data_IF_177412157980
#
_entry.id   IF_177412157980
#
_cell.length_a   1.000
_cell.length_b   1.000
_cell.length_c   1.000
_cell.angle_alpha   90.00
_cell.angle_beta   90.00
_cell.angle_gamma   90.00
#
_symmetry.space_group_name_H-M   'P 1'
#
loop_
_entity.id
_entity.type
_entity.pdbx_description
1 polymer ?
#
# COMPACT_ATOMS: atom_id res chain seq x y z
N UNK A 1 -24.10 74.55 3.91
CA UNK A 1 -23.15 74.09 4.75
C UNK A 1 -23.15 72.61 4.72
N UNK A 2 -23.47 71.44 3.97
CA UNK A 2 -23.42 69.86 3.80
C UNK A 2 -22.85 69.40 2.65
N UNK A 3 -22.59 69.84 1.81
CA UNK A 3 -22.08 69.44 0.42
C UNK A 3 -20.71 69.11 0.25
N UNK A 4 -19.74 69.35 1.29
CA UNK A 4 -18.50 69.24 1.74
C UNK A 4 -17.93 67.80 2.73
N UNK A 5 -19.10 66.78 2.89
CA UNK A 5 -18.64 66.01 3.63
C UNK A 5 -19.14 64.57 2.59
N UNK A 6 -19.88 64.64 1.88
CA UNK A 6 -20.49 63.71 1.21
C UNK A 6 -19.04 63.03 -0.40
N UNK A 7 -18.35 64.05 -0.25
CA UNK A 7 -17.24 63.13 -1.32
C UNK A 7 -16.06 62.25 -0.80
N UNK A 8 -15.59 62.69 0.46
CA UNK A 8 -14.85 61.48 0.69
C UNK A 8 -15.29 60.15 1.36
N UNK A 9 -16.50 60.15 1.92
CA UNK A 9 -16.70 59.13 2.39
C UNK A 9 -17.22 57.78 1.16
N UNK A 10 -17.83 57.83 0.83
CA UNK A 10 -18.39 57.30 -0.64
C UNK A 10 -17.12 56.02 -1.24
N UNK A 11 -15.79 57.18 -2.15
CA UNK A 11 -15.36 56.08 -3.00
C UNK A 11 -14.38 55.29 -2.06
N UNK A 12 -14.50 55.12 -0.46
CA UNK A 12 -13.46 54.38 0.39
C UNK A 12 -14.47 53.14 0.48
N UNK A 13 -15.33 53.57 0.40
CA UNK A 13 -16.59 52.07 0.77
C UNK A 13 -16.37 51.56 -0.17
N UNK A 14 -16.89 51.42 -1.60
CA UNK A 14 -16.45 51.42 -2.84
C UNK A 14 -15.42 50.29 -3.23
N UNK A 15 -14.73 51.09 -3.15
CA UNK A 15 -12.67 50.16 -2.97
C UNK A 15 -12.50 49.38 -2.10
N UNK A 16 -13.56 49.25 -0.76
CA UNK A 16 -13.64 47.46 0.13
C UNK A 16 -14.15 46.81 -0.32
N UNK A 17 -15.52 47.37 -1.03
CA UNK A 17 -16.23 46.23 -1.47
C UNK A 17 -15.89 45.30 -2.56
N UNK A 18 -15.50 46.39 -3.52
CA UNK A 18 -14.10 45.99 -4.54
C UNK A 18 -13.48 45.39 -4.28
N UNK A 19 -12.37 45.49 -3.29
CA UNK A 19 -11.14 44.46 -3.76
C UNK A 19 -11.75 43.45 -2.25
N UNK A 20 -12.57 43.30 -1.38
CA UNK A 20 -13.05 42.24 -0.84
C UNK A 20 -13.99 41.15 -2.74
N UNK A 21 -14.60 41.59 -3.10
CA UNK A 21 -15.03 40.94 -4.46
C UNK A 21 -13.78 40.65 -5.40
N UNK A 22 -12.39 41.36 -5.64
CA UNK A 22 -11.51 40.91 -5.80
C UNK A 22 -10.31 39.73 -5.33
N UNK A 23 -10.72 40.16 -3.98
CA UNK A 23 -9.89 38.67 -3.34
C UNK A 23 -11.31 37.32 -3.12
N UNK A 24 -12.45 37.92 -3.46
CA UNK A 24 -12.88 36.41 -3.37
C UNK A 24 -12.93 35.70 -5.02
N UNK A 25 -12.88 36.72 -6.25
CA UNK A 25 -12.77 35.90 -7.32
C UNK A 25 -11.21 35.09 -7.38
N UNK A 26 -10.52 36.35 -7.05
CA UNK A 26 -9.33 35.35 -6.99
C UNK A 26 -8.39 34.06 -6.17
N UNK A 27 -10.21 34.15 -4.76
CA UNK A 27 -10.02 32.57 -4.37
C UNK A 27 -11.07 31.23 -4.74
N UNK A 28 -11.61 32.05 -5.98
CA UNK A 28 -12.49 31.09 -6.49
C UNK A 28 -11.35 30.35 -7.95
N UNK A 29 -10.78 31.52 -8.39
CA UNK A 29 -9.85 31.26 -9.49
C UNK A 29 -8.53 30.45 -8.80
N UNK A 30 -7.91 30.30 -7.82
CA UNK A 30 -7.48 29.58 -7.70
C UNK A 30 -7.62 28.02 -6.67
N UNK A 31 -8.73 27.99 -6.42
CA UNK A 31 -9.23 26.65 -6.13
C UNK A 31 -10.12 26.27 -7.31
N UNK A 32 -10.27 26.93 -8.14
CA UNK A 32 -10.79 26.35 -9.72
C UNK A 32 -9.63 25.33 -10.31
N UNK A 33 -7.79 25.58 -9.76
CA UNK A 33 -7.22 25.30 -10.51
C UNK A 33 -6.49 24.03 -9.91
N UNK A 34 -7.24 23.85 -8.49
CA UNK A 34 -6.48 23.02 -7.60
C UNK A 34 -7.66 21.66 -7.14
N UNK A 35 -9.08 21.83 -7.85
CA UNK A 35 -10.16 20.49 -7.61
C UNK A 35 -10.64 19.92 -7.55
N UNK A 36 -11.61 18.46 -7.95
CA UNK A 36 -12.38 18.38 -8.53
C UNK A 36 -13.53 18.71 -8.38
N UNK A 37 -14.64 18.36 -9.83
CA UNK A 37 -15.72 19.10 -9.95
C UNK A 37 -17.00 19.06 -9.07
N UNK A 38 -17.16 18.10 -7.99
CA UNK A 38 -18.23 17.50 -6.88
C UNK A 38 -17.76 19.13 -5.72
N UNK A 39 -16.66 19.32 -5.63
CA UNK A 39 -16.50 20.82 -4.69
C UNK A 39 -16.64 22.15 -5.09
N UNK A 40 -16.27 22.09 -6.41
CA UNK A 40 -17.08 23.47 -7.07
C UNK A 40 -18.74 24.02 -6.71
N UNK A 41 -19.14 22.74 -6.96
CA UNK A 41 -20.92 23.15 -7.02
C UNK A 41 -21.54 23.40 -5.49
N UNK A 42 -20.89 22.47 -4.46
CA UNK A 42 -21.29 22.87 -3.01
C UNK A 42 -20.69 24.31 -3.15
N UNK A 43 -19.75 24.91 -3.50
CA UNK A 43 -18.75 25.99 -3.17
C UNK A 43 -19.63 27.59 -3.62
N UNK A 44 -19.87 26.78 -5.15
CA UNK A 44 -21.11 27.68 -5.51
C UNK A 44 -21.97 28.49 -5.45
N UNK A 45 -22.95 27.17 -4.77
CA UNK A 45 -24.18 27.50 -4.08
C UNK A 45 -23.88 28.06 -2.47
N UNK A 46 -22.83 27.67 -1.94
CA UNK A 46 -22.58 28.44 -0.42
C UNK A 46 -22.52 30.05 -0.77
N UNK A 47 -21.50 30.38 -1.89
CA UNK A 47 -21.30 31.70 -2.02
C UNK A 47 -22.44 32.62 -2.23
N UNK A 48 -23.44 31.71 -3.30
CA UNK A 48 -24.67 32.63 -3.79
C UNK A 48 -25.60 32.91 -2.32
N UNK A 49 -25.52 31.92 -1.63
CA UNK A 49 -26.24 32.17 -0.24
C UNK A 49 -25.52 33.49 0.45
N UNK A 50 -24.94 33.02 0.57
CA UNK A 50 -23.93 34.25 1.63
C UNK A 50 -24.72 35.45 0.41
N UNK A 51 -24.43 36.37 -0.62
CA UNK A 51 -24.74 37.08 -1.36
C UNK A 51 -26.10 37.58 -0.84
N UNK A 52 -27.22 36.82 -1.08
CA UNK A 52 -27.81 36.34 -1.09
C UNK A 52 -28.37 36.78 0.65
N UNK A 53 -27.81 36.70 1.54
CA UNK A 53 -28.03 37.20 2.80
C UNK A 53 -27.54 38.17 3.41
N UNK A 54 -26.27 38.31 2.88
CA UNK A 54 -25.46 39.68 2.63
C UNK A 54 -26.37 41.19 2.84
N UNK A 55 -26.95 40.68 1.33
CA UNK A 55 -28.23 41.51 0.90
C UNK A 55 -29.33 41.99 2.02
N UNK A 56 -29.80 40.86 2.65
CA UNK A 56 -31.25 40.97 3.27
C UNK A 56 -30.89 41.36 4.65
N UNK A 57 -29.52 41.42 5.12
CA UNK A 57 -29.34 42.15 6.44
C UNK A 57 -28.89 43.64 6.00
N UNK A 58 -28.06 43.74 4.67
CA UNK A 58 -27.74 45.38 4.88
C UNK A 58 -29.06 45.99 4.41
N UNK A 59 -30.25 45.86 4.14
CA UNK A 59 -31.39 46.25 3.62
C UNK A 59 -32.30 46.20 5.17
N UNK A 60 -31.75 44.90 6.05
CA UNK A 60 -33.20 45.53 7.72
C UNK A 60 -32.40 46.52 8.20
N UNK A 61 -30.40 46.83 8.29
CA UNK A 61 -29.79 47.62 8.63
C UNK A 61 -30.10 49.11 8.07
N UNK A 62 -30.67 49.27 7.35
CA UNK A 62 -30.91 50.82 7.01
C UNK A 62 -31.78 51.91 7.30
N UNK A 63 -32.15 51.53 8.16
CA UNK A 63 -33.32 52.63 8.78
C UNK A 63 -33.15 52.37 10.63
N UNK A 64 -32.16 51.96 11.14
CA UNK A 64 -31.52 52.24 11.84
C UNK A 64 -30.10 53.18 12.00
N UNK A 65 -29.50 53.56 11.47
CA UNK A 65 -28.16 54.39 10.58
C UNK A 65 -28.79 55.83 10.92
N UNK A 66 -29.59 56.08 10.81
CA UNK A 66 -29.98 57.88 10.75
C UNK A 66 -29.90 58.27 12.66
N UNK A 67 -29.93 57.68 13.56
CA UNK A 67 -29.77 58.34 15.00
C UNK A 67 -28.67 58.04 16.07
N UNK A 68 -27.41 57.65 15.75
CA UNK A 68 -26.26 57.79 16.52
C UNK A 68 -24.98 58.16 16.11
N UNK A 69 -23.88 59.39 15.77
CA UNK A 69 -22.86 59.51 15.63
C UNK A 69 -21.68 58.45 16.53
N UNK A 70 -21.61 57.53 16.14
CA UNK A 70 -20.53 56.86 16.89
C UNK A 70 -20.75 55.57 15.62
N UNK A 71 -19.76 55.43 14.41
CA UNK A 71 -19.14 54.97 13.02
C UNK A 71 -18.26 53.61 13.40
N UNK A 72 -17.30 54.47 14.24
CA UNK A 72 -16.27 53.23 14.60
C UNK A 72 -16.89 52.02 15.64
N UNK A 73 -17.95 51.69 16.18
CA UNK A 73 -17.93 50.93 17.32
C UNK A 73 -19.00 49.64 16.42
N UNK A 74 -19.61 50.36 15.21
CA UNK A 74 -20.21 49.52 13.79
C UNK A 74 -19.95 48.99 13.42
N UNK A 75 -18.67 49.04 12.86
CA UNK A 75 -17.64 48.98 11.74
C UNK A 75 -17.08 47.71 12.55
N UNK A 76 -16.83 48.00 13.47
CA UNK A 76 -16.10 46.65 14.31
C UNK A 76 -17.26 45.63 14.92
N UNK A 77 -18.19 45.70 14.79
CA UNK A 77 -19.63 44.71 15.18
C UNK A 77 -19.55 44.09 13.97
N UNK A 78 -19.88 44.89 13.09
CA UNK A 78 -20.16 44.18 11.28
C UNK A 78 -19.22 43.45 11.37
N UNK A 79 -17.52 43.45 11.28
CA UNK A 79 -16.61 43.26 11.14
C UNK A 79 -16.20 41.77 11.73
N UNK A 80 -16.72 41.84 13.20
CA UNK A 80 -16.77 40.61 14.20
C UNK A 80 -17.57 39.44 13.73
N UNK A 81 -19.48 40.14 13.23
CA UNK A 81 -20.04 38.94 12.81
C UNK A 81 -19.91 38.58 11.33
N UNK A 82 -19.24 39.27 11.06
CA UNK A 82 -18.96 39.02 9.53
C UNK A 82 -17.49 37.49 9.67
N UNK A 83 -16.64 38.01 10.53
CA UNK A 83 -15.63 36.92 10.62
C UNK A 83 -16.08 35.65 11.51
N UNK A 84 -17.13 35.92 12.39
CA UNK A 84 -18.30 34.80 12.84
C UNK A 84 -18.64 33.86 11.88
N UNK A 85 -19.27 34.63 11.26
CA UNK A 85 -20.21 33.76 10.08
C UNK A 85 -19.21 32.89 8.68
N UNK A 86 -18.06 33.83 8.27
CA UNK A 86 -17.15 32.77 7.71
C UNK A 86 -16.08 32.28 8.44
N UNK A 87 -16.20 32.13 9.91
CA UNK A 87 -15.63 30.70 10.35
C UNK A 87 -16.47 29.49 10.48
N UNK A 88 -17.77 29.79 10.16
CA UNK A 88 -18.85 28.42 10.11
C UNK A 88 -19.21 27.91 8.96
N UNK A 89 -18.39 28.83 7.85
CA UNK A 89 -18.39 28.68 6.28
C UNK A 89 -16.60 27.88 5.97
N UNK A 90 -15.97 27.92 6.72
CA UNK A 90 -14.89 26.56 6.27
C UNK A 90 -15.39 25.45 6.47
N UNK A 91 -15.79 24.39 5.62
CA UNK A 91 -15.35 23.18 5.67
C UNK A 91 -13.82 22.83 6.49
N UNK A 92 -14.16 22.56 7.75
CA UNK A 92 -12.67 21.90 8.58
C UNK A 92 -12.77 20.17 7.95
N UNK A 93 -12.17 20.49 6.87
CA UNK A 93 -10.96 19.26 6.55
C UNK A 93 -10.24 18.91 7.55
N UNK A 94 -10.59 18.63 8.86
CA UNK A 94 -9.97 18.38 9.78
C UNK A 94 -9.87 16.76 9.98
N UNK A 95 -9.07 16.35 8.84
CA UNK A 95 -8.55 14.76 8.49
C UNK A 95 -7.04 15.06 8.98
N UNK A 96 -6.76 14.47 10.65
CA UNK A 96 -6.29 13.41 10.71
C UNK A 96 -6.04 12.93 12.09
N UNK A 97 -6.72 11.96 12.98
CA UNK A 97 -6.51 11.46 13.98
C UNK A 97 -7.22 9.65 13.95
N UNK A 98 -5.90 9.01 14.01
CA UNK A 98 -5.59 7.77 14.14
C UNK A 98 -5.25 7.25 12.68
N UNK A 99 -5.69 5.37 13.03
CA UNK A 99 -5.11 4.52 11.97
C UNK A 99 -6.31 4.44 10.62
N UNK A 100 -5.42 4.26 9.62
CA UNK A 100 -6.63 4.59 8.31
C UNK A 100 -7.13 3.22 7.80
N UNK A 101 -8.40 3.01 8.29
CA UNK A 101 -9.26 2.09 8.21
C UNK A 101 -9.72 1.28 6.11
N UNK A 102 -9.64 2.18 5.18
CA UNK A 102 -9.98 1.92 4.12
C UNK A 102 -8.75 1.98 3.28
N UNK A 103 -8.88 1.63 2.15
CA UNK A 103 -7.86 1.65 0.91
C UNK A 103 -8.48 2.07 -0.31
N UNK A 104 -7.79 2.66 -0.69
CA UNK A 104 -8.61 3.51 -1.98
C UNK A 104 -7.61 2.58 -3.23
N UNK A 105 -8.47 2.15 -4.49
CA UNK A 105 -7.84 1.17 -5.36
C UNK A 105 -6.72 1.45 -6.00
N UNK A 106 -6.95 2.65 -6.70
CA UNK A 106 -5.46 3.32 -7.21
C UNK A 106 -4.84 3.19 -6.71
N UNK A 107 -4.53 3.45 -5.36
CA UNK A 107 -3.12 3.38 -4.19
C UNK A 107 -2.44 2.03 -3.70
N UNK A 108 -3.54 1.13 -4.24
CA UNK A 108 -3.18 -0.53 -3.81
C UNK A 108 -1.91 -0.73 -4.74
N UNK A 109 -0.89 -1.72 -4.11
CA UNK A 109 -0.62 -2.30 -4.31
C UNK A 109 -0.04 -2.91 -6.25
N UNK A 110 0.59 -2.65 -6.68
CA UNK A 110 0.71 -2.49 -8.46
C UNK A 110 0.50 -3.81 -8.89
N UNK A 111 1.44 -4.49 -7.49
CA UNK A 111 1.66 -6.65 -7.99
C UNK A 111 0.07 -7.07 -7.64
N UNK A 112 -0.73 -6.59 -7.51
CA UNK A 112 -2.68 -7.10 -6.91
C UNK A 112 -2.78 -7.48 -8.37
N UNK A 113 -2.60 -6.72 -9.44
CA UNK A 113 -3.34 -6.68 -10.82
C UNK A 113 -4.93 -6.51 -9.65
N UNK A 114 -5.24 -5.47 -9.63
CA UNK A 114 -6.50 -4.73 -9.22
C UNK A 114 -6.71 -4.11 -10.66
N UNK A 115 -8.08 -4.32 -11.50
CA UNK A 115 -8.34 -3.02 -12.56
C UNK A 115 -8.92 -1.82 -11.85
N UNK A 116 -9.20 -0.77 -12.56
CA UNK A 116 -9.49 0.57 -12.20
C UNK A 116 -10.93 1.01 -12.04
N UNK A 117 -11.47 -0.20 -12.82
CA UNK A 117 -13.08 0.19 -13.03
C UNK A 117 -14.46 -0.22 -11.67
N UNK A 118 -14.05 -1.60 -11.48
CA UNK A 118 -14.77 -2.18 -10.93
C UNK A 118 -15.59 -1.67 -9.58
N UNK A 119 -14.72 -0.43 -9.08
CA UNK A 119 -15.34 0.22 -7.82
C UNK A 119 -14.24 0.98 -7.34
N UNK A 120 -14.32 1.52 -6.33
CA UNK A 120 -13.61 2.71 -5.40
C UNK A 120 -12.73 2.07 -4.70
N UNK A 121 -12.92 1.06 -3.59
CA UNK A 121 -12.37 0.47 -2.94
C UNK A 121 -11.25 -0.72 -2.97
N UNK A 122 -9.96 -1.20 -2.75
CA UNK A 122 -9.34 -2.31 -2.48
C UNK A 122 -9.77 -3.23 -1.49
N UNK A 123 -9.04 -4.27 -1.20
CA UNK A 123 -9.16 -4.69 -0.01
C UNK A 123 -7.75 -4.32 1.13
N UNK A 124 -8.57 -3.97 2.13
CA UNK A 124 -7.44 -3.21 2.83
C UNK A 124 -7.18 -4.42 3.92
N UNK A 125 -5.94 -5.11 3.41
CA UNK A 125 -4.81 -6.26 4.44
C UNK A 125 -5.11 -5.62 6.09
N UNK A 126 -5.64 -6.69 6.95
CA UNK A 126 -5.30 -7.12 8.54
C UNK A 126 -3.89 -6.61 8.66
N UNK A 127 -3.61 -6.07 10.16
CA UNK A 127 -2.38 -6.08 10.43
C UNK A 127 -1.88 -7.42 10.93
N UNK A 128 -0.97 -7.71 10.10
CA UNK A 128 -0.73 -9.28 10.36
C UNK A 128 0.83 -9.65 10.37
N UNK A 129 1.47 -10.72 10.02
CA UNK A 129 2.79 -10.79 9.72
C UNK A 129 3.52 -10.41 8.55
N UNK A 130 2.89 -10.33 7.94
CA UNK A 130 3.61 -9.03 6.36
C UNK A 130 3.43 -7.77 6.03
N UNK A 131 3.87 -6.81 5.56
CA UNK A 131 3.80 -5.41 5.39
C UNK A 131 2.61 -5.60 4.82
N UNK A 132 2.03 -4.55 4.26
CA UNK A 132 0.46 -4.00 3.57
C UNK A 132 1.01 -4.18 2.18
N UNK A 133 2.33 -3.42 1.51
CA UNK A 133 3.03 -3.65 0.45
C UNK A 133 3.52 -5.06 -0.43
N UNK A 134 3.51 -5.87 0.58
CA UNK A 134 4.74 -6.86 0.51
C UNK A 134 3.54 -8.46 0.61
N UNK A 135 2.14 -8.14 0.93
CA UNK A 135 1.93 -9.07 1.00
C UNK A 135 0.67 -9.36 -0.06
N UNK A 136 -0.37 -10.48 0.41
CA UNK A 136 -1.69 -10.41 -0.78
C UNK A 136 -2.95 -11.14 0.09
N UNK A 137 -3.50 -10.36 0.11
CA UNK A 137 -4.89 -10.45 1.12
C UNK A 137 -5.87 -12.11 0.48
N UNK A 138 -5.99 -12.54 1.56
CA UNK A 138 -6.76 -13.73 0.78
C UNK A 138 -7.87 -13.93 0.07
N UNK A 139 -8.79 -12.69 -0.27
CA UNK A 139 -9.61 -12.35 -1.14
C UNK A 139 -9.54 -12.09 -2.41
N UNK A 140 -8.11 -11.68 -2.47
CA UNK A 140 -7.38 -11.53 -3.99
C UNK A 140 -7.02 -12.50 -4.56
N UNK A 141 -6.31 -13.52 -3.31
CA UNK A 141 -6.13 -14.47 -4.02
C UNK A 141 -6.89 -15.85 -4.40
N UNK A 142 -8.28 -16.01 -3.90
CA UNK A 142 -9.29 -16.87 -3.92
C UNK A 142 -9.71 -16.51 -5.41
N UNK A 143 -10.51 -15.15 -5.49
CA UNK A 143 -10.76 -14.63 -6.66
C UNK A 143 -10.45 -14.40 -8.01
N UNK A 144 -9.27 -13.62 -7.57
CA UNK A 144 -8.36 -12.83 -8.76
C UNK A 144 -7.46 -13.57 -9.02
N UNK A 145 -6.81 -14.34 -8.59
CA UNK A 145 -5.89 -15.72 -8.76
C UNK A 145 -6.45 -16.66 -9.16
N UNK A 146 -7.18 -17.34 -8.10
CA UNK A 146 -7.53 -19.04 -8.58
C UNK A 146 -9.12 -19.05 -9.49
N UNK A 147 -9.88 -17.91 -8.94
CA UNK A 147 -10.78 -18.27 -9.41
C UNK A 147 -11.83 -18.83 -9.05
N UNK A 148 -12.04 -19.34 -7.60
CA UNK A 148 -12.65 -19.87 -6.92
C UNK A 148 -13.79 -19.33 -6.77
N UNK A 149 -13.75 -17.62 -6.33
CA UNK A 149 -14.87 -17.22 -6.37
C UNK A 149 -15.17 -15.82 -7.30
N UNK A 150 -16.08 -15.56 -7.52
CA UNK A 150 -16.37 -14.35 -8.32
C UNK A 150 -16.85 -12.63 -7.66
N UNK A 151 -17.41 -12.93 -6.29
CA UNK A 151 -17.87 -11.78 -5.20
C UNK A 151 -16.90 -12.13 -4.19
N UNK A 152 -17.04 -11.49 -3.39
CA UNK A 152 -16.46 -10.79 -2.03
C UNK A 152 -17.18 -11.93 -0.96
N UNK A 153 -18.14 -11.64 -1.00
CA UNK A 153 -19.24 -13.16 -0.11
C UNK A 153 -19.48 -13.94 -0.55
N UNK A 154 -18.77 -14.47 -1.55
CA UNK A 154 -18.40 -16.30 -1.59
C UNK A 154 -17.57 -16.30 -1.06
N UNK A 155 -16.13 -15.21 -1.75
CA UNK A 155 -15.08 -15.53 -0.50
C UNK A 155 -15.11 -15.92 0.57
N UNK A 156 -15.72 -14.99 1.85
CA UNK A 156 -16.32 -15.06 2.74
C UNK A 156 -16.91 -16.21 3.87
N UNK A 157 -17.78 -16.51 2.76
CA UNK A 157 -18.45 -18.45 2.68
C UNK A 157 -17.17 -18.98 2.76
N UNK A 158 -16.77 -19.33 1.60
CA UNK A 158 -15.59 -20.58 1.89
C UNK A 158 -14.37 -20.24 2.77
N UNK A 159 -14.20 -18.81 3.36
CA UNK A 159 -13.91 -18.71 4.53
C UNK A 159 -14.00 -19.60 5.94
N UNK A 160 -15.26 -19.17 6.01
CA UNK A 160 -16.05 -19.36 7.25
C UNK A 160 -16.67 -20.56 7.02
N UNK A 161 -16.71 -21.40 6.29
CA UNK A 161 -16.62 -22.79 6.01
C UNK A 161 -15.16 -23.36 6.90
N UNK A 162 -14.35 -23.04 6.75
CA UNK A 162 -12.78 -23.32 7.46
C UNK A 162 -11.87 -23.83 6.56
N UNK A 163 -11.90 -24.51 5.51
CA UNK A 163 -11.57 -25.27 4.59
C UNK A 163 -10.12 -24.50 4.09
N UNK A 164 -9.49 -23.16 4.32
CA UNK A 164 -8.85 -22.45 4.22
C UNK A 164 -7.79 -22.44 5.53
N UNK A 165 -6.51 -23.08 5.83
CA UNK A 165 -5.55 -23.06 6.66
C UNK A 165 -4.01 -21.97 5.43
N UNK A 166 -3.62 -21.56 6.56
CA UNK A 166 -2.38 -20.56 6.22
C UNK A 166 -1.11 -21.23 7.20
N UNK A 167 -0.32 -22.20 6.93
CA UNK A 167 0.87 -22.25 7.31
C UNK A 167 0.54 -22.95 8.74
N UNK A 168 -0.86 -24.15 8.27
CA UNK A 168 -1.54 -24.95 8.80
C UNK A 168 -2.19 -24.63 10.14
N UNK A 169 -2.60 -23.68 9.72
CA UNK A 169 -3.61 -22.64 10.48
C UNK A 169 -4.57 -21.92 9.90
N UNK A 170 -6.06 -22.62 10.44
CA UNK A 170 -7.80 -22.54 9.61
C UNK A 170 -7.71 -20.82 10.09
N UNK A 171 -8.00 -19.88 9.09
CA UNK A 171 -7.73 -18.31 8.90
C UNK A 171 -9.65 -18.59 8.32
N UNK A 172 -10.46 -17.66 8.65
CA UNK A 172 -11.46 -17.17 8.58
C UNK A 172 -11.43 -15.86 7.83
N UNK A 173 -10.37 -14.87 8.16
CA UNK A 173 -10.21 -13.06 7.83
C UNK A 173 -10.23 -13.46 6.74
N UNK A 174 -11.03 -13.42 6.06
CA UNK A 174 -10.69 -12.46 4.16
C UNK A 174 -9.58 -11.63 3.83
N UNK A 175 -9.32 -10.63 4.64
CA UNK A 175 -8.37 -9.94 4.36
C UNK A 175 -6.98 -9.88 5.02
N UNK A 176 -6.90 -11.19 5.42
CA UNK A 176 -4.98 -11.86 6.18
C UNK A 176 -4.06 -11.60 5.07
N UNK A 177 -3.61 -11.01 5.54
CA UNK A 177 -2.37 -10.46 4.75
C UNK A 177 -1.32 -12.10 4.61
N UNK A 178 -1.68 -12.78 3.39
CA UNK A 178 -0.57 -13.76 3.44
C UNK A 178 0.62 -13.39 2.46
N UNK A 179 1.50 -13.45 2.53
CA UNK A 179 3.25 -13.16 2.26
C UNK A 179 4.00 -13.87 1.47
N UNK A 180 5.22 -13.53 1.12
CA UNK A 180 6.34 -14.01 0.73
C UNK A 180 6.42 -15.81 1.67
N UNK A 181 6.73 -16.65 0.99
CA UNK A 181 6.60 -18.23 1.60
C UNK A 181 5.89 -18.84 1.98
N UNK A 182 4.86 -18.13 2.61
CA UNK A 182 3.84 -18.95 3.15
C UNK A 182 3.17 -19.79 2.41
N UNK A 183 2.74 -20.49 2.92
CA UNK A 183 1.93 -22.17 2.61
C UNK A 183 0.01 -21.71 3.11
N UNK A 184 -0.25 -22.00 1.78
CA UNK A 184 -1.46 -21.97 1.52
C UNK A 184 -2.22 -23.03 1.45
N UNK A 185 -3.16 -23.62 2.26
CA UNK A 185 -3.72 -25.27 1.89
C UNK A 185 -5.33 -25.33 1.74
N UNK A 186 -5.72 -25.94 0.57
CA UNK A 186 -7.17 -26.05 0.93
C UNK A 186 -7.49 -27.14 0.99
N UNK A 187 -8.36 -27.83 2.00
CA UNK A 187 -8.50 -28.88 2.37
C UNK A 187 -8.98 -30.00 1.49
N UNK A 188 -10.07 -29.21 1.15
CA UNK A 188 -11.13 -29.76 0.40
C UNK A 188 -11.08 -30.48 -0.90
N UNK A 189 -10.14 -29.42 -1.53
CA UNK A 189 -9.53 -29.99 -3.00
C UNK A 189 -7.88 -30.64 -2.96
N UNK A 190 -7.41 -30.83 -1.76
CA UNK A 190 -5.92 -30.95 -1.07
C UNK A 190 -5.13 -30.61 -2.16
N UNK A 191 -5.45 -29.40 -2.40
CA UNK A 191 -4.26 -28.77 -3.08
C UNK A 191 -3.27 -27.84 -2.00
N UNK A 192 -1.74 -27.40 -2.57
CA UNK A 192 -1.08 -26.44 -1.76
C UNK A 192 -0.50 -25.88 -2.43
N UNK A 193 -0.67 -24.85 -1.95
CA UNK A 193 0.09 -23.12 -2.47
C UNK A 193 1.20 -22.72 -1.96
N UNK A 194 1.90 -22.24 -2.32
CA UNK A 194 3.51 -21.88 -1.53
C UNK A 194 2.86 -20.20 -2.99
N UNK A 195 3.43 -19.01 -1.61
CA UNK A 195 3.47 -17.97 -2.18
C UNK A 195 4.92 -17.36 -2.58
N UNK A 196 5.13 -17.24 -4.04
CA UNK A 196 6.64 -16.65 -4.65
C UNK A 196 6.41 -15.58 -5.32
N UNK A 197 7.25 -15.16 -5.34
CA UNK A 197 7.62 -13.95 -6.46
C UNK A 197 7.86 -14.43 -7.92
N UNK A 198 7.25 -14.31 -8.57
CA UNK A 198 7.65 -14.08 -10.18
C UNK A 198 8.40 -12.97 -10.90
N UNK A 199 9.26 -13.28 -11.70
CA UNK A 199 10.29 -12.61 -12.51
C UNK A 199 9.91 -11.31 -12.73
N UNK A 200 8.67 -11.18 -12.94
CA UNK A 200 7.73 -9.56 -13.33
C UNK A 200 7.41 -8.62 -11.78
N UNK A 201 8.18 -9.30 -10.89
CA UNK A 201 7.70 -9.10 -9.65
C UNK A 201 5.96 -9.20 -8.98
N UNK A 202 5.54 -9.98 -9.35
CA UNK A 202 4.10 -10.58 -9.22
C UNK A 202 4.23 -11.71 -8.25
N UNK A 203 3.00 -11.62 -7.03
CA UNK A 203 2.85 -13.24 -6.53
C UNK A 203 2.39 -14.18 -7.52
N UNK A 204 2.91 -15.10 -7.94
CA UNK A 204 2.81 -16.09 -8.62
C UNK A 204 1.95 -17.40 -7.47
N UNK A 205 0.67 -17.87 -7.78
CA UNK A 205 0.61 -19.17 -7.06
C UNK A 205 1.20 -20.21 -7.72
N UNK A 206 2.34 -20.95 -6.89
CA UNK A 206 2.93 -22.02 -7.10
C UNK A 206 2.09 -23.22 -6.79
N UNK A 207 1.89 -24.46 -7.33
CA UNK A 207 1.71 -25.64 -6.75
C UNK A 207 2.42 -26.47 -5.90
N UNK A 208 2.20 -27.30 -4.89
CA UNK A 208 3.33 -27.57 -4.39
C UNK A 208 2.88 -29.02 -3.67
N UNK A 209 3.95 -29.61 -3.68
CA UNK A 209 3.17 -30.90 -3.53
C UNK A 209 3.70 -31.03 -1.74
N UNK A 210 2.61 -31.91 -1.07
CA UNK A 210 2.47 -31.55 0.21
C UNK A 210 3.01 -32.31 1.23
N UNK A 211 5.06 -32.85 1.04
CA UNK A 211 6.04 -32.78 1.37
C UNK A 211 6.02 -31.74 2.20
N UNK A 212 6.17 -30.76 0.79
CA UNK A 212 7.03 -29.36 0.74
C UNK A 212 6.00 -28.41 1.36
N UNK A 213 4.63 -28.56 1.58
CA UNK A 213 3.54 -28.07 1.82
C UNK A 213 4.06 -27.96 4.11
N UNK A 214 4.83 -28.84 4.00
CA UNK A 214 4.66 -29.02 5.53
C UNK A 214 6.13 -28.43 6.35
N UNK A 215 6.81 -28.02 5.26
CA UNK A 215 7.40 -26.58 6.22
C UNK A 215 7.68 -25.27 5.50
N UNK A 216 8.35 -24.29 5.61
CA UNK A 216 8.81 -23.09 5.12
C UNK A 216 10.27 -22.48 5.38
N UNK A 217 10.26 -21.42 4.31
CA UNK A 217 11.85 -20.71 4.77
C UNK A 217 11.50 -19.77 5.47
N UNK A 218 11.72 -19.11 6.58
CA UNK A 218 11.65 -17.55 7.06
C UNK A 218 13.52 -17.30 7.18
N UNK A 219 13.41 -16.17 6.79
CA UNK A 219 14.77 -15.16 6.70
C UNK A 219 14.38 -14.04 8.15
N UNK A 220 15.64 -14.79 8.99
CA UNK A 220 15.71 -13.63 10.44
C UNK A 220 16.04 -12.42 10.26
N UNK A 221 15.31 -11.70 10.66
CA UNK A 221 15.46 -10.25 10.76
C UNK A 221 16.07 -9.70 12.07
N UNK A 222 16.12 -10.07 13.22
CA UNK A 222 16.70 -10.14 14.57
C UNK A 222 16.77 -11.48 15.68
N UNK A 223 17.97 -11.20 16.27
CA UNK A 223 17.88 -12.08 17.39
C UNK A 223 18.45 -11.18 18.64
N UNK A 224 17.86 -11.25 19.83
CA UNK A 224 17.98 -10.62 21.18
C UNK A 224 17.52 -11.78 22.02
N UNK A 225 18.47 -11.42 23.43
CA UNK A 225 18.33 -11.76 24.86
C UNK A 225 16.72 -11.61 25.10
N UNK A 226 16.01 -12.61 25.85
CA UNK A 226 15.23 -11.99 26.51
C UNK A 226 15.16 -12.19 27.64
N UNK A 227 14.35 -12.44 28.71
CA UNK A 227 14.45 -12.31 30.39
C UNK A 227 15.14 -13.91 30.37
N UNK A 228 15.77 -13.89 31.58
CA UNK A 228 16.27 -15.20 32.12
C UNK A 228 17.74 -15.54 31.18
N UNK A 229 17.86 -14.66 30.60
CA UNK A 229 18.88 -15.16 29.31
C UNK A 229 18.99 -15.53 28.23
N UNK A 230 17.05 -16.07 27.55
CA UNK A 230 17.32 -16.91 26.74
C UNK A 230 17.54 -16.02 25.32
N UNK A 231 17.61 -16.66 24.86
CA UNK A 231 17.93 -16.15 23.37
C UNK A 231 16.69 -16.36 22.18
N UNK A 232 16.00 -15.23 21.27
CA UNK A 232 14.93 -15.16 20.49
C UNK A 232 15.40 -14.79 19.24
N UNK A 233 14.70 -15.70 18.55
CA UNK A 233 15.00 -15.27 16.93
C UNK A 233 13.99 -14.54 16.33
N UNK A 234 13.84 -13.56 15.49
CA UNK A 234 12.43 -12.91 14.94
C UNK A 234 12.47 -13.28 13.33
N UNK A 235 11.61 -13.80 12.76
CA UNK A 235 11.49 -13.96 11.58
C UNK A 235 11.02 -12.78 10.46
N UNK A 236 11.30 -12.78 9.45
CA UNK A 236 10.19 -12.00 8.26
C UNK A 236 9.00 -11.84 8.46
N UNK A 237 7.79 -13.18 8.88
CA UNK A 237 6.67 -13.36 9.09
C UNK A 237 6.43 -13.02 10.49
N UNK A 238 7.21 -12.20 11.38
CA UNK A 238 7.33 -11.88 12.58
C UNK A 238 6.67 -13.02 13.85
N UNK A 239 7.05 -14.14 13.10
CA UNK A 239 7.46 -15.46 14.28
C UNK A 239 8.90 -15.37 15.75
N UNK A 240 8.35 -15.50 16.41
CA UNK A 240 9.37 -15.72 17.77
C UNK A 240 9.99 -16.97 18.08
N UNK A 241 11.05 -17.56 17.55
CA UNK A 241 11.39 -18.63 18.13
C UNK A 241 12.47 -18.38 19.15
N UNK A 242 12.30 -19.42 20.42
CA UNK A 242 13.13 -19.63 21.11
C UNK A 242 14.24 -20.76 21.40
N UNK A 243 14.88 -20.87 21.90
CA UNK A 243 16.13 -21.45 22.28
C UNK A 243 17.37 -21.67 20.65
N UNK A 244 17.03 -20.36 19.30
CA UNK A 244 17.88 -20.70 18.07
C UNK A 244 19.35 -21.38 18.43
N UNK A 245 19.49 -22.39 16.98
CA UNK A 245 21.21 -22.13 17.66
C UNK A 245 22.30 -21.49 17.70
N UNK A 246 22.99 -21.16 18.20
CA UNK A 246 23.73 -20.11 18.54
C UNK A 246 24.74 -19.95 16.87
N UNK A 247 24.78 -20.72 15.94
CA UNK A 247 25.28 -20.43 14.72
C UNK A 247 24.97 -19.51 14.00
N UNK A 248 23.24 -19.62 13.93
CA UNK A 248 22.12 -18.84 12.97
C UNK A 248 22.45 -17.30 13.42
N UNK A 249 22.82 -16.47 12.23
CA UNK A 249 22.53 -15.17 12.45
C UNK A 249 21.91 -13.83 11.70
N UNK A 250 22.05 -12.85 11.74
CA UNK A 250 20.92 -12.20 11.30
C UNK A 250 21.25 -11.99 9.85
N UNK A 251 20.05 -12.45 9.13
CA UNK A 251 20.05 -12.29 7.40
C UNK A 251 19.68 -13.44 6.57
N UNK A 252 20.32 -15.06 7.58
CA UNK A 252 20.32 -16.32 7.18
C UNK A 252 19.09 -16.98 7.33
N UNK A 253 18.47 -17.48 7.21
CA UNK A 253 17.72 -18.22 6.43
C UNK A 253 17.56 -19.79 7.44
N UNK A 254 16.10 -19.70 8.18
CA UNK A 254 15.40 -21.00 8.77
C UNK A 254 14.49 -21.88 8.00
N UNK A 255 14.34 -22.95 8.03
CA UNK A 255 13.17 -23.88 7.76
C UNK A 255 12.92 -24.13 8.87
N UNK A 256 11.25 -23.84 8.97
CA UNK A 256 10.41 -24.26 10.46
C UNK A 256 9.67 -25.35 9.88
N UNK A 257 8.97 -26.37 10.50
CA UNK A 257 8.17 -27.45 10.42
C UNK A 257 7.44 -26.37 10.97
N UNK A 258 5.94 -26.37 9.98
CA UNK A 258 4.37 -26.22 10.53
C UNK A 258 3.70 -26.38 11.39
N UNK A 259 4.14 -27.81 11.87
CA UNK A 259 3.22 -28.39 12.68
C UNK A 259 3.84 -28.37 14.06
N UNK A 260 4.89 -28.19 14.41
CA UNK A 260 5.88 -27.86 15.79
C UNK A 260 6.76 -26.74 16.01
N UNK A 261 6.29 -25.70 15.08
CA UNK A 261 6.99 -24.43 15.10
C UNK A 261 8.61 -24.04 15.24
N UNK A 262 9.04 -25.74 15.03
CA UNK A 262 10.58 -25.78 15.67
C UNK A 262 11.59 -25.61 14.15
N UNK A 263 12.74 -25.25 14.61
CA UNK A 263 14.06 -25.41 13.28
C UNK A 263 14.30 -26.10 12.94
N UNK A 264 14.21 -27.06 11.85
CA UNK A 264 14.72 -28.05 11.58
C UNK A 264 16.03 -27.98 11.01
N UNK A 265 16.46 -26.85 10.10
CA UNK A 265 17.63 -26.54 9.46
C UNK A 265 18.13 -25.49 9.14
N UNK A 266 19.25 -24.69 9.07
CA UNK A 266 19.48 -23.45 8.54
C UNK A 266 20.45 -22.94 7.29
N UNK A 267 20.17 -21.74 6.89
CA UNK A 267 20.94 -22.10 5.29
C UNK A 267 21.65 -20.55 6.35
N UNK A 268 22.99 -20.29 6.00
CA UNK A 268 24.13 -19.36 5.93
C UNK A 268 24.07 -18.14 5.23
N UNK A 269 23.75 -16.82 5.64
CA UNK A 269 23.69 -15.60 4.35
C UNK A 269 25.45 -15.60 3.84
N UNK A 270 26.37 -16.57 3.30
CA UNK A 270 27.38 -16.55 2.36
C UNK A 270 27.26 -16.09 0.93
N UNK A 271 28.26 -16.48 0.28
CA UNK A 271 28.96 -16.26 -0.97
C UNK A 271 28.77 -17.58 -1.79
N UNK A 272 28.02 -17.77 -2.55
CA UNK A 272 28.24 -18.98 -3.19
C UNK A 272 26.78 -19.84 -3.13
N UNK A 273 25.69 -18.94 -2.29
CA UNK A 273 24.04 -19.44 -1.97
C UNK A 273 23.38 -18.82 -2.59
N UNK A 274 22.55 -19.25 -3.01
CA UNK A 274 21.16 -19.50 -3.75
C UNK A 274 19.96 -18.30 -3.29
N UNK A 275 19.98 -17.23 -3.88
CA UNK A 275 19.28 -15.75 -3.29
C UNK A 275 17.99 -15.94 -4.11
N UNK A 276 16.86 -15.21 -3.59
CA UNK A 276 15.91 -14.87 -4.50
C UNK A 276 15.73 -13.33 -3.65
N UNK A 277 15.34 -12.11 -4.63
CA UNK A 277 15.11 -10.86 -4.41
C UNK A 277 13.77 -10.94 -4.22
N UNK A 278 13.36 -10.05 -2.86
CA UNK A 278 11.90 -9.93 -2.61
C UNK A 278 11.43 -8.77 -2.45
N UNK A 279 12.21 -7.40 -2.57
CA UNK A 279 11.94 -6.15 -3.27
C UNK A 279 12.99 -5.47 -3.88
N UNK A 280 12.30 -3.82 -4.10
CA UNK A 280 13.20 -3.16 -5.74
C UNK A 280 12.69 -3.92 -6.94
N UNK A 281 13.31 -3.30 -7.91
CA UNK A 281 13.63 -3.44 -9.13
C UNK A 281 13.73 -4.71 -9.34
N UNK A 282 14.81 -5.31 -9.08
CA UNK A 282 15.11 -7.06 -9.46
C UNK A 282 14.20 -8.19 -8.58
N UNK A 283 12.74 -7.51 -8.09
CA UNK A 283 12.44 -8.20 -7.50
C UNK A 283 11.93 -9.74 -8.41
N UNK A 284 12.04 -10.83 -7.22
CA UNK A 284 11.55 -11.95 -8.24
C UNK A 284 12.86 -12.91 -8.85
N UNK A 285 13.88 -11.92 -9.33
CA UNK A 285 15.03 -12.88 -9.78
C UNK A 285 15.41 -13.74 -9.05
N UNK A 286 16.52 -14.49 -9.49
CA UNK A 286 16.98 -15.73 -8.62
C UNK A 286 18.23 -15.90 -8.87
N UNK A 287 19.28 -15.89 -8.50
CA UNK A 287 20.66 -16.07 -8.65
C UNK A 287 21.78 -16.65 -7.01
N UNK A 288 22.87 -16.69 -7.49
CA UNK A 288 23.95 -17.00 -6.79
C UNK A 288 24.60 -15.51 -5.80
N UNK A 289 25.00 -15.88 -5.00
CA UNK A 289 25.94 -14.53 -4.02
C UNK A 289 26.57 -14.71 -4.76
N UNK A 290 27.57 -13.29 -5.15
CA UNK A 290 28.72 -13.59 -5.93
C UNK A 290 29.69 -12.79 -4.54
N UNK A 291 29.16 -11.56 -4.55
CA UNK A 291 30.09 -10.62 -2.92
C UNK A 291 29.53 -9.68 -2.56
N UNK A 292 29.67 -9.36 -1.59
CA UNK A 292 28.54 -8.41 -0.41
C UNK A 292 29.55 -7.32 0.02
N UNK A 293 29.39 -5.95 -0.59
CA UNK A 293 29.72 -4.66 -0.57
C UNK A 293 29.26 -4.29 1.02
N UNK A 294 30.45 -4.27 1.67
CA UNK A 294 29.97 -3.76 3.15
C UNK A 294 29.68 -2.32 2.94
N UNK A 295 28.89 -1.26 3.43
CA UNK A 295 29.19 0.04 4.40
C UNK A 295 29.07 0.35 5.62
N UNK A 296 29.80 0.95 5.83
CA UNK A 296 29.50 1.24 7.48
C UNK A 296 28.77 2.39 7.58
N UNK A 297 27.59 2.41 8.53
CA UNK A 297 26.65 3.57 8.42
C UNK A 297 25.43 3.81 7.24
N UNK A 298 25.93 3.35 6.52
CA UNK A 298 24.71 2.64 5.07
C UNK A 298 24.29 1.39 4.99
N UNK A 299 23.74 1.33 3.49
CA UNK A 299 23.18 0.21 3.47
C UNK A 299 24.24 -0.50 2.45
N UNK A 300 24.09 -1.99 3.04
CA UNK A 300 25.40 -3.28 2.40
C UNK A 300 24.66 -3.53 0.81
N UNK A 301 25.38 -3.50 0.02
CA UNK A 301 25.23 -3.90 -1.34
C UNK A 301 25.50 -5.59 -1.52
N UNK A 302 24.71 -6.29 -1.47
CA UNK A 302 24.92 -7.62 -2.48
C UNK A 302 24.68 -7.73 -4.12
N UNK A 303 26.09 -8.07 -4.76
CA UNK A 303 25.77 -8.53 -5.90
C UNK A 303 25.74 -10.06 -5.98
N UNK A 304 24.63 -10.25 -7.34
CA UNK A 304 23.57 -11.61 -7.62
C UNK A 304 24.30 -11.80 -8.96
N UNK A 305 24.44 -13.04 -9.28
CA UNK A 305 24.53 -13.59 -10.12
C UNK A 305 23.64 -14.51 -10.85
N UNK A 306 23.02 -14.46 -11.90
CA UNK A 306 21.77 -14.96 -12.54
C UNK A 306 22.58 -16.42 -12.90
N UNK A 307 21.49 -17.40 -13.14
CA UNK A 307 21.95 -19.01 -14.33
C UNK A 307 22.62 -18.18 -15.67
N UNK A 308 21.65 -17.14 -16.03
CA UNK A 308 22.05 -16.99 -17.27
C UNK A 308 23.55 -15.91 -17.45
N UNK A 309 23.97 -15.93 -16.63
CA UNK A 309 25.65 -14.68 -15.88
C UNK A 309 25.10 -13.47 -16.17
N UNK A 310 24.17 -13.34 -15.79
CA UNK A 310 23.46 -12.10 -15.64
C UNK A 310 24.04 -11.19 -14.34
N UNK A 311 24.65 -10.61 -13.94
CA UNK A 311 24.78 -10.02 -13.10
C UNK A 311 24.15 -8.57 -12.10
N UNK A 312 23.66 -8.74 -11.39
CA UNK A 312 22.56 -7.39 -10.81
C UNK A 312 22.96 -7.16 -9.47
N UNK A 313 22.47 -5.91 -8.55
CA UNK A 313 23.05 -5.62 -7.29
C UNK A 313 21.64 -5.49 -6.66
N UNK A 314 21.56 -5.68 -5.49
CA UNK A 314 20.46 -5.59 -4.41
C UNK A 314 20.66 -4.77 -3.20
N UNK A 315 19.92 -4.53 -1.97
CA UNK A 315 20.19 -3.81 -0.49
C UNK A 315 20.09 -5.29 -0.06
N UNK A 316 21.00 -5.54 0.89
CA UNK A 316 20.96 -6.70 1.86
C UNK A 316 19.74 -7.23 2.30
N UNK A 317 18.70 -6.08 3.25
CA UNK A 317 17.40 -6.06 3.10
C UNK A 317 16.46 -6.87 2.06
N UNK A 318 16.40 -7.04 0.85
CA UNK A 318 15.74 -7.39 -0.33
C UNK A 318 16.20 -8.42 -0.60
N UNK A 319 17.30 -9.17 -0.22
CA UNK A 319 17.97 -10.71 -0.15
C UNK A 319 17.35 -11.51 0.78
N UNK A 320 17.17 -12.62 0.23
CA UNK A 320 16.20 -13.94 0.64
C UNK A 320 17.30 -15.22 0.53
N UNK A 321 17.43 -15.93 1.19
CA UNK A 321 18.95 -17.30 0.85
C UNK A 321 17.41 -18.53 0.53
N UNK A 322 17.55 -18.92 -0.47
CA UNK A 322 16.45 -20.00 -0.45
C UNK A 322 17.02 -21.37 -0.75
N UNK A 323 18.79 -21.58 -0.45
CA UNK A 323 19.55 -22.53 -0.95
C UNK A 323 21.04 -22.70 -0.79
N UNK A 324 21.57 -23.90 -0.75
CA UNK A 324 22.93 -23.80 -0.45
C UNK A 324 23.34 -24.17 -1.98
N UNK A 325 24.53 -23.56 -2.47
CA UNK A 325 25.25 -23.38 -3.69
C UNK A 325 23.80 -23.14 -4.70
N UNK A 326 23.99 -24.46 -5.52
CA UNK A 326 23.23 -24.30 -6.80
C UNK A 326 21.67 -24.67 -6.13
N UNK A 327 21.46 -25.51 -5.45
CA UNK A 327 20.83 -26.42 -5.19
C UNK A 327 19.19 -25.54 -4.22
N UNK A 328 18.20 -25.37 -4.82
CA UNK A 328 17.24 -24.43 -3.73
C UNK A 328 16.52 -25.55 -2.87
N UNK A 329 15.70 -25.30 -1.51
CA UNK A 329 15.41 -26.06 -0.85
C UNK A 329 13.74 -25.95 -1.34
N UNK A 330 13.47 -24.94 -1.78
CA UNK A 330 12.25 -24.89 -2.24
C UNK A 330 11.26 -24.97 -3.93
N UNK A 331 10.48 -25.40 -4.96
CA UNK A 331 10.20 -25.53 -5.95
C UNK A 331 9.85 -24.20 -6.44
N UNK A 332 10.87 -24.23 -7.54
CA UNK A 332 11.04 -23.03 -8.23
C UNK A 332 9.58 -22.59 -8.93
N UNK A 333 9.01 -21.35 -9.58
CA UNK A 333 8.18 -21.19 -10.30
C UNK A 333 8.73 -21.04 -11.74
N UNK A 334 7.48 -21.09 -12.86
CA UNK A 334 7.73 -21.10 -13.86
C UNK A 334 9.05 -20.09 -14.09
N UNK A 335 10.30 -20.41 -14.92
CA UNK A 335 11.27 -19.38 -15.29
C UNK A 335 11.95 -19.38 -14.40
N UNK A 336 12.32 -19.97 -13.45
CA UNK A 336 13.12 -20.01 -12.00
C UNK A 336 13.99 -19.21 -11.87
N UNK A 337 13.20 -17.98 -12.17
CA UNK A 337 13.42 -16.48 -11.27
C UNK A 337 14.46 -15.94 -12.50
N UNK A 338 14.47 -16.16 -13.89
CA UNK A 338 15.19 -15.75 -14.83
C UNK A 338 14.60 -14.57 -15.52
N UNK A 339 15.24 -13.38 -15.69
CA UNK A 339 14.12 -12.46 -16.59
C UNK A 339 14.76 -12.40 -17.49
N UNK A 340 13.93 -12.92 -18.55
CA UNK A 340 14.14 -12.49 -20.14
C UNK A 340 13.93 -10.84 -20.44
N UNK A 341 15.00 -10.51 -20.95
CA UNK A 341 14.82 -9.17 -21.97
C UNK A 341 13.75 -8.92 -22.57
N UNK A 342 13.10 -7.81 -22.70
CA UNK A 342 11.85 -7.35 -23.60
C UNK A 342 11.84 -8.02 -25.07
N UNK A 343 12.73 -8.11 -25.77
CA UNK A 343 13.16 -8.58 -27.45
C UNK A 343 12.91 -10.61 -27.11
N UNK A 344 13.88 -10.79 -26.05
CA UNK A 344 13.38 -12.44 -25.89
C UNK A 344 12.28 -13.06 -25.59
N UNK A 345 11.27 -11.96 -24.38
CA UNK A 345 10.43 -11.70 -23.52
C UNK A 345 8.94 -11.75 -25.51
N UNK A 346 9.51 -11.12 -26.01
CA UNK A 346 8.59 -10.75 -27.55
C UNK A 346 8.53 -12.05 -28.01
N UNK A 347 9.63 -12.26 -28.32
CA UNK A 347 10.01 -13.51 -29.45
C UNK A 347 9.04 -15.35 -29.27
N UNK A 348 10.00 -15.02 -27.78
CA UNK A 348 9.33 -16.68 -26.69
C UNK A 348 7.56 -16.54 -27.30
N UNK A 349 6.73 -15.47 -26.96
CA UNK A 349 5.47 -14.80 -26.85
C UNK A 349 4.93 -15.25 -28.38
N UNK A 350 5.78 -14.93 -29.91
CA UNK A 350 5.32 -15.07 -31.21
C UNK A 350 5.77 -16.47 -31.06
N UNK A 351 6.80 -16.73 -31.15
CA UNK A 351 6.89 -18.47 -31.34
C UNK A 351 5.96 -19.30 -30.24
N UNK A 352 5.30 -19.33 -29.38
CA UNK A 352 3.94 -19.68 -28.69
C UNK A 352 3.27 -19.64 -29.12
N UNK A 353 2.82 -18.32 -29.55
CA UNK A 353 1.60 -18.22 -30.75
C UNK A 353 1.62 -19.16 -31.28
N UNK A 354 2.33 -19.14 -32.56
CA UNK A 354 2.86 -19.72 -33.76
C UNK A 354 2.77 -21.06 -33.43
N UNK A 355 3.00 -21.67 -32.61
CA UNK A 355 2.94 -23.23 -31.84
C UNK A 355 1.67 -23.29 -31.96
N UNK A 356 1.01 -23.08 -31.22
CA UNK A 356 -0.38 -23.02 -30.59
C UNK A 356 -1.78 -22.92 -31.69
N UNK A 357 -0.83 -22.15 -33.09
CA UNK A 357 -1.69 -22.18 -34.31
C UNK A 357 -1.46 -23.55 -35.04
N UNK A 358 -0.95 -24.05 -34.80
CA UNK A 358 -0.41 -25.48 -35.71
C UNK A 358 -1.39 -26.67 -35.13
N UNK A 359 -1.58 -27.03 -33.60
CA UNK A 359 -1.94 -27.83 -33.19
C UNK A 359 -3.56 -27.51 -33.26
N UNK A 360 -4.56 -26.43 -33.44
CA UNK A 360 -6.12 -27.05 -34.28
C UNK A 360 -6.63 -28.22 -34.93
N UNK A 361 -7.36 -28.31 -34.79
CA UNK A 361 -7.97 -29.74 -35.62
C UNK A 361 -8.83 -28.82 -37.27
#
# INVERSE_FOLDING_TARGET
>A
MSILFFKDVLPRVFTCINDIFLSLLIAVVVVKCLCSFSIISSIFNSVVGFIFFANKLFISISPLLFLKNDQSKLMDLFLIKCYNIFALFMPSIAMARGPKKHLKRVAAPKHWMLDKLTGVFAPRPTTGPHKLRECLPLIIFLRNRLKYALTGDEVKKICMQRFIKIDGKVRTDITYPAGFMDVISIDKTGENFRLIYDTKGRFAVHRITPEEAKYKLCKVRKIFVGTKGIPHLVTHDARTIRYPDPLIKVNDTIQIDLETGKITDFIKFDTGNLCMVTGGANLGRIGVITNREKHPGSFDVVHVKDANGNSFATRLSNIFVIGKGNKPWISLPRGKGIRLTIAEERDKRLAAKQSSGQNGP
#
